data_IF_382601262771
#
_entry.id   IF_382601262771
#
_cell.length_a   1.000
_cell.length_b   1.000
_cell.length_c   1.000
_cell.angle_alpha   90.00
_cell.angle_beta   90.00
_cell.angle_gamma   90.00
#
_symmetry.space_group_name_H-M   'P 1'
#
loop_
_entity.id
_entity.type
_entity.pdbx_description
1 polymer ?
#
# COMPACT_ATOMS: atom_id res chain seq x y z
N UNK A 1 -20.67 -6.89 -23.80
CA UNK A 1 -20.03 -5.44 -23.04
C UNK A 1 -20.31 -5.84 -21.38
N UNK A 2 -18.91 -6.64 -21.04
CA UNK A 2 -19.11 -6.96 -19.50
C UNK A 2 -19.49 -5.63 -18.58
N UNK A 3 -20.47 -5.12 -17.79
CA UNK A 3 -20.14 -4.19 -16.74
C UNK A 3 -18.98 -4.20 -15.90
N UNK A 4 -18.18 -3.31 -16.35
CA UNK A 4 -16.88 -3.15 -15.37
C UNK A 4 -17.52 -2.30 -13.99
N UNK A 5 -17.74 -3.20 -12.86
CA UNK A 5 -18.46 -2.52 -11.85
C UNK A 5 -17.26 -1.83 -11.13
N UNK A 6 -16.73 -0.76 -10.80
CA UNK A 6 -16.03 0.18 -10.52
C UNK A 6 -15.63 -1.02 -9.26
N UNK A 7 -14.16 -1.14 -8.64
CA UNK A 7 -13.65 -1.38 -8.07
C UNK A 7 -13.37 -0.79 -6.88
N UNK A 8 -13.98 -0.63 -5.89
CA UNK A 8 -13.88 0.22 -4.65
C UNK A 8 -12.71 -0.20 -4.22
N UNK A 9 -11.49 0.88 -4.19
CA UNK A 9 -10.25 1.01 -3.21
C UNK A 9 -10.18 1.11 -2.15
N UNK A 10 -9.75 0.29 -1.74
CA UNK A 10 -9.36 -0.12 -0.17
C UNK A 10 -8.31 0.66 0.54
N UNK A 11 -6.96 0.22 0.02
CA UNK A 11 -5.74 0.10 -0.03
C UNK A 11 -4.56 0.88 -0.91
N UNK A 12 -3.94 2.01 -0.58
CA UNK A 12 -2.79 2.39 -1.10
C UNK A 12 -1.44 2.15 -0.94
N UNK A 13 -0.60 1.69 -1.94
CA UNK A 13 0.43 1.47 -1.34
C UNK A 13 1.67 2.79 -2.13
N UNK A 14 2.50 3.44 -0.87
CA UNK A 14 2.79 4.97 -1.57
C UNK A 14 4.06 4.71 -1.15
N UNK A 15 5.14 4.77 -2.50
CA UNK A 15 6.69 5.23 -2.63
C UNK A 15 7.04 6.28 -3.56
N UNK A 16 7.50 7.08 -2.49
CA UNK A 16 8.05 8.29 -4.07
C UNK A 16 8.94 9.36 -3.44
N UNK A 17 9.81 9.25 -4.51
CA UNK A 17 11.03 10.09 -4.30
C UNK A 17 11.16 11.57 -4.23
N UNK A 18 10.16 12.04 -5.06
CA UNK A 18 9.55 13.42 -5.14
C UNK A 18 7.77 13.84 -4.20
N UNK A 19 8.23 14.34 -3.33
CA UNK A 19 6.81 14.84 -2.57
C UNK A 19 6.01 15.69 -2.58
N UNK A 20 6.26 16.61 -3.86
CA UNK A 20 5.50 17.27 -4.54
C UNK A 20 4.11 17.08 -4.37
N UNK A 21 2.88 17.45 -3.42
CA UNK A 21 1.48 17.08 -3.66
C UNK A 21 1.14 16.47 -2.80
N UNK A 22 2.12 15.65 -2.28
CA UNK A 22 2.17 14.14 -1.52
C UNK A 22 0.90 14.11 -0.34
N UNK A 23 0.91 14.67 0.81
CA UNK A 23 0.45 15.23 1.74
C UNK A 23 -1.03 15.34 1.39
N UNK A 24 -1.00 16.60 0.90
CA UNK A 24 -3.07 16.69 0.23
C UNK A 24 -3.02 15.95 -0.45
N UNK A 25 -2.88 14.96 -1.52
CA UNK A 25 -3.12 13.70 -2.54
C UNK A 25 -3.93 12.24 -0.93
N UNK A 26 -2.87 12.38 -0.39
CA UNK A 26 -2.91 11.35 0.74
C UNK A 26 -3.82 11.72 2.11
N UNK A 27 -3.85 12.85 2.33
CA UNK A 27 -4.70 13.48 3.35
C UNK A 27 -6.25 12.97 2.81
N UNK A 28 -6.73 13.67 1.54
CA UNK A 28 -8.21 12.96 0.56
C UNK A 28 -7.97 11.83 0.56
N UNK A 29 -6.97 11.20 -0.03
CA UNK A 29 -7.33 9.49 0.18
C UNK A 29 -7.95 8.85 1.62
N UNK A 30 -7.29 9.34 2.58
CA UNK A 30 -7.96 8.84 4.12
C UNK A 30 -9.13 9.71 4.36
N UNK A 31 -9.02 10.92 4.73
CA UNK A 31 -10.13 11.35 5.28
C UNK A 31 -11.54 11.38 4.91
N UNK A 32 -11.23 11.58 2.53
CA UNK A 32 -12.84 11.74 2.75
C UNK A 32 -12.88 10.28 1.87
N UNK A 33 -11.85 9.20 1.50
CA UNK A 33 -12.34 7.85 0.97
C UNK A 33 -12.11 6.87 2.04
N UNK A 34 -11.37 6.89 2.94
CA UNK A 34 -11.45 5.71 4.54
C UNK A 34 -10.26 5.03 4.03
N UNK A 35 -9.36 5.39 2.28
CA UNK A 35 -8.23 4.33 1.58
C UNK A 35 -7.14 4.10 3.17
N UNK A 36 -6.95 2.78 3.29
CA UNK A 36 -5.65 2.78 4.35
C UNK A 36 -4.37 2.86 3.37
N UNK A 37 -3.20 3.64 4.11
CA UNK A 37 -2.03 4.17 3.61
C UNK A 37 -0.63 2.82 4.06
N UNK A 38 -0.44 2.40 2.50
CA UNK A 38 1.41 1.80 3.32
C UNK A 38 2.21 2.25 2.56
N UNK A 39 3.29 2.61 3.70
CA UNK A 39 4.22 3.45 2.87
C UNK A 39 5.45 2.94 3.34
N UNK A 40 6.85 4.01 3.12
CA UNK A 40 8.22 3.61 4.09
C UNK A 40 9.00 4.61 3.46
N UNK A 41 10.27 4.55 4.42
CA UNK A 41 11.19 5.27 4.15
C UNK A 41 10.33 6.79 4.31
N UNK A 42 11.26 7.66 3.76
CA UNK A 42 11.01 8.79 3.94
C UNK A 42 9.99 9.31 2.81
N UNK A 43 8.93 8.57 2.45
CA UNK A 43 7.54 9.00 2.46
C UNK A 43 6.89 8.64 3.40
N UNK A 44 6.84 7.52 4.73
CA UNK A 44 6.06 7.12 5.60
C UNK A 44 6.37 8.55 6.20
N UNK A 45 7.99 9.02 6.57
CA UNK A 45 7.99 10.05 7.69
C UNK A 45 7.37 11.36 7.20
N UNK A 46 7.53 11.91 6.04
CA UNK A 46 6.43 13.22 5.43
C UNK A 46 4.91 13.44 5.72
N UNK A 47 4.52 11.86 5.60
CA UNK A 47 3.18 11.73 6.17
C UNK A 47 2.82 11.84 7.65
N UNK A 48 4.04 11.04 8.46
CA UNK A 48 3.75 10.87 10.00
C UNK A 48 3.66 12.60 10.62
N UNK A 49 4.62 13.88 9.44
CA UNK A 49 5.14 14.92 10.24
C UNK A 49 3.63 15.85 10.33
N UNK A 50 3.16 15.13 8.83
CA UNK A 50 1.68 15.80 8.60
C UNK A 50 0.87 15.43 9.24
N UNK A 51 0.81 14.41 10.12
CA UNK A 51 -0.25 13.74 10.78
C UNK A 51 -1.51 13.29 9.82
N UNK A 52 -0.65 12.58 8.65
CA UNK A 52 -1.49 11.94 7.62
C UNK A 52 -1.44 9.76 8.08
N UNK A 53 -2.49 9.24 8.74
CA UNK A 53 -2.40 8.31 8.79
C UNK A 53 -2.16 7.49 7.90
N UNK A 54 -0.54 6.79 8.17
CA UNK A 54 -0.17 5.86 7.27
C UNK A 54 0.43 4.38 7.84
N UNK A 55 0.58 3.25 7.34
CA UNK A 55 1.25 1.78 7.78
C UNK A 55 2.44 1.41 7.46
N UNK A 56 3.57 1.21 7.92
CA UNK A 56 4.59 0.99 8.07
C UNK A 56 4.75 -0.46 7.06
N UNK A 57 5.91 -0.29 5.80
CA UNK A 57 5.73 -1.76 5.55
C UNK A 57 6.28 -2.99 5.74
N UNK A 58 7.14 -2.88 6.76
CA UNK A 58 7.15 -3.64 7.95
C UNK A 58 6.73 -4.50 8.86
N UNK A 59 5.68 -3.62 9.21
CA UNK A 59 4.67 -4.00 9.75
C UNK A 59 3.22 -4.49 9.51
N UNK A 60 3.14 -4.35 8.00
CA UNK A 60 2.36 -4.84 7.04
C UNK A 60 2.56 -6.09 6.90
N UNK A 61 4.08 -6.33 6.37
CA UNK A 61 4.79 -7.54 5.68
C UNK A 61 4.90 -8.61 7.05
N UNK A 62 5.52 -8.03 8.10
CA UNK A 62 5.79 -8.89 9.04
C UNK A 62 7.35 -8.86 9.45
N UNK A 63 8.42 -8.25 8.13
CA UNK A 63 9.59 -8.35 7.76
C UNK A 63 10.50 -7.39 8.02
N UNK A 64 11.35 -7.05 8.97
CA UNK A 64 12.15 -5.99 9.05
C UNK A 64 12.95 -5.50 7.80
N UNK A 65 13.36 -4.21 8.35
CA UNK A 65 13.89 -3.73 6.67
C UNK A 65 15.44 -4.65 6.91
N UNK A 66 15.92 -4.58 5.26
CA UNK A 66 17.38 -4.96 5.65
C UNK A 66 18.15 -4.35 4.47
N UNK A 67 19.79 -4.55 4.21
CA UNK A 67 20.10 -3.71 2.86
C UNK A 67 19.80 -2.78 2.74
N UNK A 68 19.83 -1.59 3.59
CA UNK A 68 19.45 -0.25 3.34
C UNK A 68 18.39 -0.23 2.78
N UNK A 69 17.20 -0.74 3.04
CA UNK A 69 16.25 -0.80 2.56
C UNK A 69 15.61 -1.02 0.94
N UNK A 70 16.87 -2.02 0.20
CA UNK A 70 17.30 -2.19 -0.66
C UNK A 70 15.53 -3.43 -1.15
N UNK A 71 15.93 -4.41 0.03
CA UNK A 71 14.61 -5.57 0.04
C UNK A 71 13.06 -5.45 0.56
N UNK A 72 13.11 -4.31 1.12
CA UNK A 72 11.79 -3.63 1.88
C UNK A 72 10.72 -4.28 1.19
N UNK A 73 10.47 -4.21 0.23
CA UNK A 73 9.06 -4.12 -0.74
C UNK A 73 8.74 -5.58 -1.75
N UNK A 74 10.33 -6.54 -1.50
CA UNK A 74 9.99 -7.41 -2.17
C UNK A 74 9.61 -8.65 -1.30
N UNK A 75 8.32 -8.68 -1.35
CA UNK A 75 7.47 -9.58 -0.37
C UNK A 75 6.00 -9.77 -0.78
N UNK A 76 5.81 -11.20 -0.69
CA UNK A 76 4.23 -11.70 -1.10
C UNK A 76 2.71 -11.12 -1.23
N UNK A 77 3.38 -10.49 0.18
CA UNK A 77 1.72 -9.51 0.53
C UNK A 77 2.11 -8.50 0.26
N UNK A 78 3.14 -7.82 -0.69
CA UNK A 78 3.06 -6.53 -1.26
C UNK A 78 2.99 -7.03 -3.06
N UNK A 79 3.60 -7.97 -3.39
CA UNK A 79 3.46 -8.27 -4.87
C UNK A 79 2.29 -8.87 -5.21
N UNK A 80 1.85 -9.84 -4.62
CA UNK A 80 0.64 -11.01 -4.82
C UNK A 80 -0.46 -9.81 -4.55
N UNK A 81 -0.10 -8.63 -3.48
CA UNK A 81 -1.64 -7.96 -3.70
C UNK A 81 -1.76 -6.42 -5.08
N UNK A 82 -0.48 -6.49 -5.50
CA UNK A 82 -0.10 -5.56 -6.79
C UNK A 82 -0.47 -6.62 -7.91
N UNK A 83 -0.44 -7.69 -8.32
CA UNK A 83 -0.25 -8.85 -9.45
C UNK A 83 -1.15 -9.57 -9.51
N UNK A 84 -2.00 -10.00 -8.43
CA UNK A 84 -3.16 -10.76 -8.39
C UNK A 84 -4.39 -10.71 -9.26
N UNK A 85 -4.82 -11.17 -10.22
CA UNK A 85 -5.79 -11.59 -11.06
C UNK A 85 -7.34 -11.35 -10.65
N UNK A 86 -8.18 -10.27 -10.24
CA UNK A 86 -9.34 -10.54 -10.15
C UNK A 86 -10.17 -11.69 -10.31
N UNK A 87 -11.17 -12.12 -9.09
CA UNK A 87 -11.91 -13.51 -9.73
C UNK A 87 -11.05 -14.61 -9.71
N UNK A 88 -9.82 -14.68 -10.21
CA UNK A 88 -8.91 -15.96 -10.37
C UNK A 88 -7.77 -16.41 -9.32
N UNK A 89 -7.19 -15.19 -8.68
CA UNK A 89 -6.52 -15.48 -7.68
C UNK A 89 -6.54 -15.56 -5.96
N UNK A 90 -7.69 -15.55 -5.92
CA UNK A 90 -8.37 -15.10 -4.69
C UNK A 90 -7.85 -16.23 -3.04
N UNK A 91 -8.17 -17.26 -4.19
CA UNK A 91 -7.57 -18.62 -3.36
C UNK A 91 -6.60 -18.54 -3.02
N UNK A 92 -5.93 -18.34 -3.80
CA UNK A 92 -3.86 -18.12 -3.42
C UNK A 92 -3.51 -17.37 -2.85
N UNK A 93 -4.41 -15.87 -2.71
CA UNK A 93 -4.17 -14.76 -1.71
C UNK A 93 -4.33 -15.18 -0.69
N UNK A 94 -5.64 -16.00 -0.22
CA UNK A 94 -6.35 -16.43 0.84
C UNK A 94 -5.58 -17.41 1.77
N UNK A 95 -4.85 -18.69 1.16
CA UNK A 95 -4.58 -19.08 1.73
C UNK A 95 -2.85 -19.24 1.90
N UNK A 96 -2.51 -18.24 1.78
CA UNK A 96 -0.88 -17.28 1.59
C UNK A 96 -0.99 -15.77 2.44
N UNK A 97 -2.21 -15.41 3.13
CA UNK A 97 -2.37 -14.66 4.08
C UNK A 97 -2.29 -13.19 2.80
N UNK A 98 -2.07 -13.20 1.92
CA UNK A 98 -2.37 -11.68 1.34
C UNK A 98 -3.29 -10.92 0.62
N UNK A 99 -4.01 -10.47 2.12
CA UNK A 99 -4.97 -9.76 2.29
C UNK A 99 -5.13 -8.38 2.76
#
# INVERSE_FOLDING_TARGET
MSDQQAVKIRTALISVSNKTGLVEFCRVLVEEFGIKIISTGGTLEALKEAKVNAIEISEFTGFPEMMNGRVKTLHPKVHGGILARRNKDQKVMEENNIT
#
